data_IF_350781737281
#
_entry.id   IF_350781737281
#
_cell.length_a   1.000
_cell.length_b   1.000
_cell.length_c   1.000
_cell.angle_alpha   90.00
_cell.angle_beta   90.00
_cell.angle_gamma   90.00
#
_symmetry.space_group_name_H-M   'P 1'
#
loop_
_entity.id
_entity.type
_entity.pdbx_description
1 polymer ?
#
# COMPACT_ATOMS: atom_id res chain seq x y z
N UNK A 1 7.63 -40.02 -32.58
CA UNK A 1 6.01 -39.90 -32.03
C UNK A 1 5.75 -38.47 -30.97
N UNK A 2 5.31 -37.74 -31.52
CA UNK A 2 5.27 -36.43 -31.18
C UNK A 2 3.70 -35.92 -30.84
N UNK A 3 3.56 -35.59 -29.51
CA UNK A 3 1.91 -35.31 -29.07
C UNK A 3 2.00 -33.89 -28.57
N UNK A 4 1.90 -32.55 -29.62
CA UNK A 4 1.47 -31.56 -29.34
C UNK A 4 -0.06 -31.12 -28.35
N UNK A 5 0.39 -30.74 -27.52
CA UNK A 5 -0.76 -30.13 -26.39
C UNK A 5 -0.78 -28.71 -26.80
N UNK A 6 -1.85 -28.75 -27.10
CA UNK A 6 -2.82 -27.04 -27.40
C UNK A 6 -3.11 -26.67 -26.56
N UNK A 7 -2.53 -25.51 -25.78
CA UNK A 7 -3.24 -24.56 -24.72
C UNK A 7 -4.37 -23.73 -25.11
N UNK A 8 -5.66 -23.77 -25.43
CA UNK A 8 -6.51 -23.29 -25.48
C UNK A 8 -6.34 -21.68 -24.32
N UNK A 9 -6.61 -20.52 -24.94
CA UNK A 9 -6.39 -18.95 -24.28
C UNK A 9 -8.65 -19.22 -24.62
N UNK A 10 -8.65 -19.03 -23.08
CA UNK A 10 -9.84 -18.36 -23.40
C UNK A 10 -10.07 -16.66 -22.38
N UNK A 11 -9.91 -16.04 -23.86
CA UNK A 11 -10.60 -14.78 -23.64
C UNK A 11 -11.78 -14.62 -22.75
N UNK A 12 -12.06 -14.49 -21.84
CA UNK A 12 -13.38 -13.65 -21.36
C UNK A 12 -12.91 -12.29 -21.36
N UNK A 13 -14.19 -11.97 -22.03
CA UNK A 13 -14.59 -10.20 -22.45
C UNK A 13 -15.69 -10.31 -21.18
N UNK A 14 -15.81 -9.19 -20.43
CA UNK A 14 -16.56 -8.42 -19.85
C UNK A 14 -16.59 -7.82 -19.71
N UNK A 15 -18.23 -7.35 -20.24
CA UNK A 15 -18.55 -6.11 -21.03
C UNK A 15 -18.99 -4.92 -19.78
N UNK A 16 -18.76 -3.53 -20.21
CA UNK A 16 -19.13 -2.81 -19.47
C UNK A 16 -20.74 -2.61 -19.07
N UNK A 17 -21.29 -2.32 -18.01
CA UNK A 17 -22.52 -1.94 -18.35
C UNK A 17 -22.52 -0.45 -17.32
N UNK A 18 -22.86 0.58 -18.03
CA UNK A 18 -22.87 2.09 -17.26
C UNK A 18 -24.26 1.97 -17.41
N UNK A 19 -24.88 2.53 -16.11
CA UNK A 19 -26.00 3.67 -15.65
C UNK A 19 -26.13 4.27 -14.50
N UNK A 20 -26.63 5.46 -14.25
CA UNK A 20 -27.54 6.03 -14.68
C UNK A 20 -27.64 7.15 -13.21
N UNK A 21 -27.26 8.10 -14.13
CA UNK A 21 -27.94 9.84 -13.52
C UNK A 21 -29.06 9.56 -12.59
N UNK A 22 -28.51 10.28 -11.35
CA UNK A 22 -30.00 10.70 -11.24
C UNK A 22 -29.83 11.76 -10.31
N UNK A 23 -30.11 12.42 -11.01
CA UNK A 23 -30.39 14.37 -10.44
C UNK A 23 -31.55 14.39 -9.16
N UNK A 24 -31.29 14.90 -8.54
CA UNK A 24 -31.84 15.60 -7.28
C UNK A 24 -32.36 17.18 -7.41
N UNK A 25 -33.34 17.75 -7.38
CA UNK A 25 -33.28 19.35 -7.23
C UNK A 25 -33.17 19.60 -5.97
N UNK A 26 -32.61 20.35 -5.56
CA UNK A 26 -32.44 21.44 -4.07
C UNK A 26 -33.35 22.07 -3.43
N UNK A 27 -34.32 21.98 -2.75
CA UNK A 27 -35.38 22.80 -2.01
C UNK A 27 -34.65 23.97 -1.31
N UNK A 28 -34.39 25.46 -1.15
CA UNK A 28 -34.17 25.87 -0.35
C UNK A 28 -35.19 25.95 0.46
N UNK A 29 -34.77 26.63 2.03
CA UNK A 29 -35.22 26.86 2.82
C UNK A 29 -34.76 27.86 4.20
N UNK A 30 -34.71 28.97 4.03
CA UNK A 30 -34.34 30.25 4.95
C UNK A 30 -34.89 30.12 6.69
N UNK A 31 -34.43 30.12 7.12
CA UNK A 31 -34.92 30.50 8.69
C UNK A 31 -34.14 30.12 10.18
N UNK A 32 -33.71 31.24 10.01
CA UNK A 32 -34.03 31.77 11.71
C UNK A 32 -32.87 31.14 12.90
N UNK A 33 -31.79 31.42 13.17
CA UNK A 33 -31.68 31.41 14.66
C UNK A 33 -31.86 31.12 16.06
N UNK A 34 -31.07 30.30 16.48
CA UNK A 34 -30.88 30.55 18.41
C UNK A 34 -29.58 29.51 18.61
N UNK A 35 -29.48 30.30 19.61
CA UNK A 35 -28.00 30.14 20.05
C UNK A 35 -28.49 29.01 21.45
N UNK A 36 -27.10 27.87 21.80
CA UNK A 36 -26.45 27.84 22.92
C UNK A 36 -25.61 25.99 22.93
N UNK A 37 -24.17 26.41 22.84
CA UNK A 37 -23.20 25.85 23.76
C UNK A 37 -23.85 24.61 23.96
N UNK A 38 -23.09 23.16 23.77
CA UNK A 38 -22.06 22.44 24.76
C UNK A 38 -21.30 21.43 23.84
N UNK A 39 -20.54 21.51 24.43
CA UNK A 39 -18.80 20.07 23.92
C UNK A 39 -19.50 19.03 23.69
N UNK A 40 -18.29 18.92 22.92
CA UNK A 40 -17.02 17.51 22.73
C UNK A 40 -17.99 16.08 21.95
N UNK A 41 -17.14 16.43 20.68
CA UNK A 41 -16.68 15.27 20.41
C UNK A 41 -16.45 15.61 18.57
N UNK A 42 -14.68 15.59 18.99
CA UNK A 42 -14.21 15.23 17.24
C UNK A 42 -14.20 14.18 16.56
N UNK A 43 -15.25 13.99 15.66
CA UNK A 43 -15.37 13.31 14.26
C UNK A 43 -14.79 14.16 13.33
N UNK A 44 -13.27 13.87 13.09
CA UNK A 44 -12.99 14.09 12.09
C UNK A 44 -13.20 13.54 10.74
N UNK A 45 -14.30 14.12 9.73
CA UNK A 45 -14.66 13.75 8.64
C UNK A 45 -13.88 14.63 7.88
N UNK A 46 -12.76 13.66 7.13
CA UNK A 46 -11.78 14.85 6.31
C UNK A 46 -13.18 14.49 5.07
N UNK A 47 -13.02 16.08 4.51
CA UNK A 47 -13.73 16.47 3.57
C UNK A 47 -12.75 15.80 2.25
N UNK A 48 -13.50 15.62 0.98
CA UNK A 48 -12.74 15.06 -0.35
C UNK A 48 -12.23 16.82 -0.85
N UNK A 49 -11.13 16.75 -1.10
CA UNK A 49 -10.37 17.88 -1.57
C UNK A 49 -10.24 17.23 -2.90
N UNK A 50 -11.19 17.73 -3.76
CA UNK A 50 -10.75 18.12 -5.30
C UNK A 50 -9.78 18.76 -5.86
N UNK A 51 -8.68 18.10 -6.09
CA UNK A 51 -7.55 19.07 -6.78
C UNK A 51 -6.69 17.98 -7.51
N UNK A 52 -6.85 18.26 -8.91
CA UNK A 52 -6.21 17.03 -9.56
C UNK A 52 -4.60 17.06 -9.20
N UNK A 53 -4.00 15.72 -9.15
CA UNK A 53 -3.05 15.07 -9.22
C UNK A 53 -3.14 14.01 -8.97
N UNK A 54 -2.67 13.00 -9.58
CA UNK A 54 -2.94 11.36 -9.04
C UNK A 54 -2.19 11.47 -7.90
N UNK A 55 -2.41 11.66 -7.14
CA UNK A 55 -1.72 11.23 -5.41
C UNK A 55 -1.54 9.16 -5.83
N UNK A 56 -0.64 9.26 -6.08
CA UNK A 56 -0.32 7.30 -6.02
C UNK A 56 -0.60 7.21 -4.14
N UNK A 57 -1.49 6.71 -4.13
CA UNK A 57 -2.25 6.10 -2.95
C UNK A 57 -1.87 4.81 -2.68
N UNK A 58 -1.12 4.40 -3.88
CA UNK A 58 -0.30 2.76 -3.29
C UNK A 58 0.91 3.26 -3.17
N UNK A 59 1.42 2.53 -1.98
CA UNK A 59 2.79 1.87 -1.64
C UNK A 59 3.82 0.96 -1.88
N UNK A 60 2.93 -0.02 -2.97
CA UNK A 60 3.83 -0.81 -3.68
C UNK A 60 3.28 -1.72 -4.39
N UNK A 61 3.47 -2.14 -5.78
CA UNK A 61 3.27 -3.04 -6.97
C UNK A 61 3.54 -4.42 -6.50
N UNK A 62 3.40 -5.77 -7.28
CA UNK A 62 4.08 -6.85 -7.84
C UNK A 62 3.42 -7.07 -9.05
N UNK A 63 4.64 -6.69 -10.05
CA UNK A 63 3.83 -6.93 -11.63
C UNK A 63 3.09 -5.77 -11.71
N UNK A 64 1.43 -5.85 -12.32
CA UNK A 64 0.98 -4.77 -12.41
C UNK A 64 -0.58 -4.79 -11.46
N UNK A 65 -0.22 -5.61 -9.87
CA UNK A 65 -1.26 -5.27 -8.48
C UNK A 65 -0.53 -4.65 -7.81
N UNK A 66 -1.52 -3.29 -7.71
CA UNK A 66 -0.75 -2.40 -6.46
C UNK A 66 -1.39 -2.81 -5.17
N UNK A 67 -0.74 -2.28 -4.16
CA UNK A 67 -1.23 -2.29 -2.95
C UNK A 67 -0.83 -0.90 -1.97
N UNK A 68 -1.96 -0.54 -1.10
CA UNK A 68 -1.81 0.27 -0.47
C UNK A 68 -0.57 0.53 0.85
N UNK A 69 0.02 -0.79 0.97
CA UNK A 69 0.64 -0.32 2.18
C UNK A 69 1.78 -1.79 1.54
N UNK A 70 3.28 -1.45 2.10
CA UNK A 70 4.14 -2.22 1.46
C UNK A 70 4.20 -3.75 2.12
N UNK A 71 3.78 -3.46 3.39
CA UNK A 71 3.39 -4.93 4.40
C UNK A 71 2.50 -6.02 3.39
N UNK A 72 1.48 -5.28 3.27
CA UNK A 72 0.35 -5.89 2.33
C UNK A 72 1.03 -6.71 1.28
N UNK A 73 1.72 -5.98 0.23
CA UNK A 73 2.55 -6.55 -0.79
C UNK A 73 3.33 -7.49 -0.25
N UNK A 74 4.12 -7.35 0.67
CA UNK A 74 4.93 -8.53 1.07
C UNK A 74 4.27 -9.66 1.72
N UNK A 75 2.88 -9.59 2.14
CA UNK A 75 2.38 -10.57 2.80
C UNK A 75 1.56 -11.54 1.63
N UNK A 76 1.20 -10.83 0.49
CA UNK A 76 1.29 -11.73 -0.96
C UNK A 76 1.73 -11.93 -1.95
N UNK A 77 2.52 -11.41 -1.53
CA UNK A 77 4.26 -11.99 -2.51
C UNK A 77 4.24 -13.53 -2.31
N UNK A 78 4.53 -14.18 -3.58
CA UNK A 78 4.97 -15.22 -3.94
C UNK A 78 6.63 -15.38 -3.20
N UNK A 79 7.56 -16.15 -2.85
CA UNK A 79 8.97 -16.19 -2.75
C UNK A 79 9.08 -15.96 -4.57
N UNK A 80 10.47 -15.03 -4.21
CA UNK A 80 11.79 -14.81 -5.49
C UNK A 80 10.82 -13.72 -6.34
N UNK A 81 10.11 -13.12 -5.85
CA UNK A 81 9.30 -11.95 -6.44
C UNK A 81 9.87 -10.75 -5.97
N UNK A 82 9.62 -9.56 -7.17
CA UNK A 82 10.32 -8.39 -6.91
C UNK A 82 8.97 -7.20 -6.71
N UNK A 83 9.10 -6.75 -5.67
CA UNK A 83 8.08 -5.47 -4.86
C UNK A 83 8.53 -4.29 -5.19
N UNK A 84 8.20 -3.72 -5.94
CA UNK A 84 8.51 -2.47 -6.26
C UNK A 84 7.65 -1.11 -5.38
N UNK A 85 8.38 -0.31 -5.16
CA UNK A 85 7.76 0.50 -4.20
C UNK A 85 7.59 1.96 -5.17
N UNK A 86 6.44 2.31 -4.78
CA UNK A 86 5.85 3.82 -5.81
C UNK A 86 5.52 4.81 -5.11
N UNK A 87 6.18 5.07 -3.73
CA UNK A 87 6.02 6.17 -2.85
C UNK A 87 7.15 6.14 -1.85
N UNK A 88 7.67 7.09 -0.99
CA UNK A 88 7.73 6.94 0.52
C UNK A 88 7.47 6.32 1.26
N UNK A 89 7.72 5.47 2.10
CA UNK A 89 6.84 4.27 3.23
C UNK A 89 7.69 4.73 4.27
N UNK A 90 6.50 4.67 5.15
CA UNK A 90 6.73 4.69 6.92
C UNK A 90 6.01 3.43 7.33
N UNK A 91 6.99 2.62 7.13
CA UNK A 91 6.54 1.12 7.62
C UNK A 91 7.48 0.59 8.31
N UNK A 92 7.17 -0.14 9.72
CA UNK A 92 7.86 -1.57 10.06
C UNK A 92 7.64 -2.61 9.11
N UNK A 93 8.45 -3.21 8.72
CA UNK A 93 7.95 -4.91 8.02
C UNK A 93 8.93 -5.94 8.02
N UNK A 94 8.15 -6.71 7.93
CA UNK A 94 8.46 -8.25 8.13
C UNK A 94 8.72 -9.36 6.74
N UNK A 95 9.78 -9.88 6.47
CA UNK A 95 10.23 -10.40 5.51
C UNK A 95 10.09 -11.98 5.85
N UNK A 96 9.86 -13.03 5.67
CA UNK A 96 9.57 -14.08 6.28
C UNK A 96 10.28 -15.15 4.84
N UNK A 97 10.17 -14.93 4.04
CA UNK A 97 9.95 -15.68 2.42
C UNK A 97 11.37 -14.66 1.65
N UNK A 98 12.43 -15.54 0.73
CA UNK A 98 12.86 -15.32 -0.59
C UNK A 98 12.24 -13.64 -1.44
N UNK A 99 12.60 -12.85 -1.27
CA UNK A 99 11.84 -11.64 -2.40
C UNK A 99 12.67 -10.56 -2.29
N UNK A 100 12.15 -9.63 -3.46
CA UNK A 100 14.16 -8.37 -3.40
C UNK A 100 12.62 -7.07 -3.41
N UNK A 101 12.69 -7.04 -2.82
CA UNK A 101 11.78 -5.40 -2.63
C UNK A 101 13.25 -4.36 -2.83
N UNK A 102 12.14 -3.88 -4.32
CA UNK A 102 12.72 -2.30 -5.09
C UNK A 102 12.51 -1.17 -4.66
N UNK A 103 13.27 -0.65 -3.85
CA UNK A 103 12.82 0.90 -3.49
C UNK A 103 12.68 1.72 -4.58
N UNK A 104 12.87 1.86 -5.95
CA UNK A 104 12.59 2.74 -7.31
C UNK A 104 12.89 4.26 -6.32
N UNK A 105 13.92 3.82 -5.73
CA UNK A 105 14.56 5.47 -5.53
C UNK A 105 13.86 6.47 -4.05
N UNK A 106 12.56 5.61 -3.80
CA UNK A 106 12.44 5.99 -2.87
C UNK A 106 12.92 5.71 -1.05
N UNK A 107 12.63 6.39 -0.86
CA UNK A 107 12.71 5.82 1.01
C UNK A 107 11.82 5.26 2.03
N UNK A 108 11.88 3.95 2.42
CA UNK A 108 11.55 3.33 3.33
C UNK A 108 12.00 3.81 4.94
N UNK A 109 10.88 4.06 5.89
CA UNK A 109 11.48 4.36 7.06
C UNK A 109 10.26 3.49 7.57
N UNK A 110 11.05 3.62 9.52
CA UNK A 110 10.69 3.11 10.41
C UNK A 110 10.32 3.81 11.13
N UNK A 111 9.37 3.02 12.22
CA UNK A 111 9.09 3.36 13.67
C UNK A 111 10.46 3.84 14.71
N UNK A 112 10.21 4.29 15.50
CA UNK A 112 12.02 4.39 16.89
C UNK A 112 12.15 3.34 17.53
N UNK A 113 10.96 2.57 17.98
CA UNK A 113 11.49 1.34 18.33
C UNK A 113 11.38 -0.17 17.78
N UNK A 114 11.54 -0.16 16.97
CA UNK A 114 11.96 -1.32 16.00
C UNK A 114 12.75 -1.20 14.92
N UNK A 115 12.98 -2.55 14.14
CA UNK A 115 13.77 -2.70 12.96
C UNK A 115 12.94 -1.89 11.77
N UNK A 116 13.45 -1.32 10.94
CA UNK A 116 12.86 -0.79 9.74
C UNK A 116 12.65 -2.11 8.67
N UNK A 117 13.20 -3.35 8.79
CA UNK A 117 13.24 -4.35 8.05
C UNK A 117 13.94 -5.40 9.09
N UNK A 118 12.76 -6.17 9.27
CA UNK A 118 13.09 -7.58 10.44
C UNK A 118 13.09 -8.64 9.21
N UNK A 119 14.19 -9.74 9.02
CA UNK A 119 14.18 -11.02 8.01
C UNK A 119 13.83 -12.01 9.19
N UNK A 120 12.66 -12.67 9.14
CA UNK A 120 13.02 -14.10 10.06
C UNK A 120 12.61 -15.15 9.11
N UNK A 121 12.58 -16.18 9.92
CA UNK A 121 11.98 -17.99 8.85
C UNK A 121 13.63 -18.43 8.97
N UNK A 122 13.34 -19.30 8.19
CA UNK A 122 14.22 -20.34 7.39
C UNK A 122 15.41 -20.25 5.97
N UNK A 123 15.97 -18.92 6.68
CA UNK A 123 16.89 -18.32 5.51
C UNK A 123 16.41 -18.03 3.99
N UNK A 124 15.62 -16.79 4.06
CA UNK A 124 15.08 -16.20 2.96
C UNK A 124 16.29 -15.63 2.51
N UNK A 125 16.28 -15.63 1.41
CA UNK A 125 16.88 -14.36 0.54
C UNK A 125 16.68 -13.31 -0.07
N UNK A 126 16.84 -12.31 1.09
CA UNK A 126 16.50 -11.10 0.56
C UNK A 126 17.50 -9.62 0.10
N UNK A 127 17.20 -9.33 -0.93
CA UNK A 127 17.52 -8.20 -1.49
C UNK A 127 16.93 -7.19 -1.56
N UNK A 128 17.12 -5.92 -1.22
CA UNK A 128 17.23 -4.30 -0.76
C UNK A 128 17.90 -3.59 -1.91
N UNK A 129 16.64 -3.08 -2.50
CA UNK A 129 17.82 -2.37 -4.16
C UNK A 129 17.34 -1.40 -4.07
N UNK A 130 17.97 -0.18 -4.92
CA UNK A 130 17.36 1.20 -5.44
C UNK A 130 16.55 1.95 -4.66
N UNK A 131 17.40 2.22 -3.11
CA UNK A 131 16.51 3.18 -2.16
C UNK A 131 17.37 2.92 -0.78
N UNK A 132 16.42 4.06 -0.34
CA UNK A 132 17.05 4.30 1.25
C UNK A 132 16.39 4.15 2.23
N UNK A 133 16.92 3.12 3.12
CA UNK A 133 16.41 2.52 4.48
C UNK A 133 17.00 3.38 5.40
N UNK A 134 16.13 4.23 6.31
CA UNK A 134 16.46 4.70 7.67
C UNK A 134 15.21 4.85 9.00
N UNK A 135 15.99 5.55 9.75
CA UNK A 135 15.01 5.07 11.04
C UNK A 135 14.75 4.31 11.83
N UNK A 136 14.01 3.67 12.31
CA UNK A 136 14.37 2.38 13.30
C UNK A 136 15.03 2.73 14.96
N UNK A 137 14.99 1.74 15.60
CA UNK A 137 15.80 2.29 16.69
C UNK A 137 15.46 1.03 17.70
N UNK A 138 16.10 -0.14 17.27
CA UNK A 138 16.06 -1.68 17.37
C UNK A 138 17.45 -1.46 18.96
N UNK A 139 17.11 -1.56 20.24
CA UNK A 139 18.29 -1.58 21.14
C UNK A 139 19.01 -3.05 20.83
N UNK A 140 18.87 -4.22 20.63
CA UNK A 140 19.07 -5.56 20.44
C UNK A 140 20.07 -5.33 19.32
N UNK A 141 19.28 -5.04 17.81
CA UNK A 141 19.87 -5.46 16.76
C UNK A 141 19.97 -4.12 15.86
N UNK A 142 20.24 -3.30 16.03
CA UNK A 142 20.33 -1.77 15.33
C UNK A 142 19.03 -1.29 14.92
N UNK A 143 18.59 -0.30 14.14
CA UNK A 143 17.65 0.19 13.55
C UNK A 143 17.00 0.16 12.31
N UNK A 144 18.18 -0.41 11.65
CA UNK A 144 17.60 -0.84 10.02
C UNK A 144 17.23 -1.59 9.71
N UNK A 145 18.30 -2.76 10.30
CA UNK A 145 17.64 -4.11 9.83
C UNK A 145 18.00 -5.25 10.83
N UNK A 146 17.02 -6.00 11.13
CA UNK A 146 17.04 -7.08 12.37
C UNK A 146 16.96 -8.92 11.36
N UNK A 147 17.53 -9.24 11.80
CA UNK A 147 17.98 -10.73 11.35
C UNK A 147 17.96 -11.79 11.92
N UNK A 148 16.59 -12.83 12.24
CA UNK A 148 16.57 -13.77 13.59
C UNK A 148 16.41 -15.10 13.09
#
# INVERSE_FOLDING_TARGET
MMKTGKNKRLLASILAASMLLAMSPFALAEGTEDTTNQTGQEQSQGQPVEGGGTEQTCAAKIGETEYSTLAGAIYDANSDVTIVMLRDVTENIEINKSLTPDLGGFKLSGDADAAVVTISGDKPQVTVENGTVTGGRNPQNGGGFAID
#
